data_IF_887157437537
#
_entry.id   IF_887157437537
#
_cell.length_a   1.000
_cell.length_b   1.000
_cell.length_c   1.000
_cell.angle_alpha   90.00
_cell.angle_beta   90.00
_cell.angle_gamma   90.00
#
_symmetry.space_group_name_H-M   'P 1'
#
loop_
_entity.id
_entity.type
_entity.pdbx_description
1 polymer ?
#
# COMPACT_ATOMS: atom_id res chain seq x y z
N UNK A 1 -0.62 30.18 -12.49
CA UNK A 1 0.17 28.75 -11.75
C UNK A 1 -0.42 27.54 -10.76
N UNK A 2 -0.05 26.47 -11.37
CA UNK A 2 -1.16 25.15 -10.73
C UNK A 2 -0.61 25.30 -8.49
N UNK A 3 -1.43 25.01 -8.00
CA UNK A 3 -0.77 25.46 -6.63
C UNK A 3 -0.05 23.41 -6.48
N UNK A 4 0.76 24.02 -6.41
CA UNK A 4 2.15 22.63 -5.79
C UNK A 4 2.14 21.34 -4.64
N UNK A 5 1.05 22.30 -3.74
CA UNK A 5 0.58 21.45 -2.53
C UNK A 5 -0.71 22.19 -2.04
N UNK A 6 -1.60 21.31 -1.56
CA UNK A 6 -2.83 22.02 -0.63
C UNK A 6 -2.97 21.81 0.80
N UNK A 7 -3.20 22.56 1.63
CA UNK A 7 -3.05 22.59 3.06
C UNK A 7 -4.16 21.17 3.18
N UNK A 8 -4.19 20.33 4.39
CA UNK A 8 -5.04 20.00 5.05
C UNK A 8 -4.84 20.04 6.63
N UNK A 9 -6.06 20.31 7.03
CA UNK A 9 -6.40 20.13 8.64
C UNK A 9 -6.80 19.26 9.18
N UNK A 10 -6.45 17.87 9.90
CA UNK A 10 -6.75 17.36 10.40
C UNK A 10 -6.94 17.86 12.39
N UNK A 11 -7.51 16.83 13.17
CA UNK A 11 -8.03 17.00 14.12
C UNK A 11 -7.32 15.42 15.05
N UNK A 12 -6.71 15.44 16.01
CA UNK A 12 -6.32 14.77 16.56
C UNK A 12 -6.34 14.23 17.73
N UNK A 13 -6.71 13.21 18.59
CA UNK A 13 -6.60 13.48 20.08
C UNK A 13 -4.86 13.82 20.56
N UNK A 14 -5.09 14.60 21.66
CA UNK A 14 -3.97 15.25 22.51
C UNK A 14 -2.87 14.47 23.16
N UNK A 15 -3.17 13.31 22.90
CA UNK A 15 -2.05 12.08 23.38
C UNK A 15 -1.37 12.15 21.88
N UNK A 16 -2.04 11.91 20.79
CA UNK A 16 -1.57 11.21 19.51
C UNK A 16 -0.80 12.58 18.95
N UNK A 17 -1.47 13.41 19.72
CA UNK A 17 -0.82 14.99 18.82
C UNK A 17 0.58 15.50 19.63
N UNK A 18 0.98 15.03 20.74
CA UNK A 18 2.00 14.86 21.27
C UNK A 18 2.49 13.63 21.14
N UNK A 19 2.74 12.81 20.69
CA UNK A 19 3.26 11.66 20.18
C UNK A 19 3.76 11.76 18.58
N UNK A 20 2.93 11.98 18.49
CA UNK A 20 3.35 12.76 16.39
C UNK A 20 4.40 14.16 16.86
N UNK A 21 4.33 15.23 17.55
CA UNK A 21 5.51 15.97 17.42
C UNK A 21 6.51 15.67 18.39
N UNK A 22 6.66 14.41 18.70
CA UNK A 22 7.85 13.57 19.85
C UNK A 22 8.46 12.95 18.84
N UNK A 23 7.71 12.20 17.90
CA UNK A 23 8.41 11.04 16.98
C UNK A 23 8.93 11.73 15.93
N UNK A 24 8.43 13.00 14.94
CA UNK A 24 8.99 14.04 14.41
C UNK A 24 10.40 14.91 14.93
N UNK A 25 10.02 14.86 16.31
CA UNK A 25 11.58 15.76 16.51
C UNK A 25 12.51 14.59 16.66
N UNK A 26 12.48 13.37 17.45
CA UNK A 26 13.17 12.17 17.02
C UNK A 26 13.96 12.17 15.88
N UNK A 27 13.18 12.05 14.65
CA UNK A 27 13.46 11.89 13.54
C UNK A 27 13.76 12.83 13.12
N UNK A 28 14.10 14.10 13.69
CA UNK A 28 14.98 15.85 12.63
C UNK A 28 13.55 16.12 11.64
N UNK A 29 12.48 15.41 11.39
CA UNK A 29 11.55 15.66 10.63
C UNK A 29 10.38 16.97 10.99
N UNK A 30 9.97 18.11 9.81
CA UNK A 30 8.81 18.49 10.78
C UNK A 30 7.62 17.50 10.02
N UNK A 31 6.31 17.66 11.06
CA UNK A 31 5.07 17.41 10.95
C UNK A 31 4.90 17.12 9.82
N UNK A 32 5.01 17.56 8.54
CA UNK A 32 4.05 17.58 7.31
C UNK A 32 4.89 16.40 6.53
N UNK A 33 6.30 16.24 6.94
CA UNK A 33 7.30 15.13 6.46
C UNK A 33 6.72 13.73 6.98
N UNK A 34 6.79 13.21 8.36
CA UNK A 34 6.31 12.72 8.56
C UNK A 34 4.93 12.52 8.51
N UNK A 35 4.00 12.65 8.07
CA UNK A 35 2.76 12.59 7.71
C UNK A 35 2.98 11.88 6.62
N UNK A 36 3.88 12.50 5.22
CA UNK A 36 4.22 11.52 3.89
C UNK A 36 4.38 10.93 4.37
N UNK A 37 5.68 10.66 5.19
CA UNK A 37 6.40 8.82 5.11
C UNK A 37 5.50 7.96 5.78
N UNK A 38 4.64 8.58 6.67
CA UNK A 38 3.25 7.83 7.40
C UNK A 38 2.43 7.03 6.33
N UNK A 39 1.82 7.97 5.37
CA UNK A 39 0.68 8.26 4.35
C UNK A 39 1.82 7.18 3.68
N UNK A 40 2.21 7.43 3.31
CA UNK A 40 3.15 5.97 1.87
C UNK A 40 3.35 5.06 2.54
N UNK A 41 3.55 4.37 4.13
CA UNK A 41 3.83 3.26 4.35
C UNK A 41 2.20 2.48 4.84
N UNK A 42 1.28 3.16 4.75
CA UNK A 42 -0.28 2.95 4.94
C UNK A 42 -0.27 2.50 3.80
N UNK A 43 0.13 3.20 2.38
CA UNK A 43 0.07 2.51 1.21
C UNK A 43 0.43 1.57 0.81
N UNK A 44 1.59 2.00 1.10
CA UNK A 44 2.29 -0.02 1.25
C UNK A 44 1.62 -0.85 1.69
N UNK A 45 1.04 -0.88 2.75
CA UNK A 45 0.64 -1.83 3.19
C UNK A 45 -0.99 -2.44 2.44
N UNK A 46 -1.49 -1.40 2.17
CA UNK A 46 -2.85 -1.41 1.71
C UNK A 46 -2.84 -2.40 0.05
N UNK A 47 -1.66 -1.55 -0.92
CA UNK A 47 -1.32 -2.14 -1.78
C UNK A 47 -0.88 -3.97 -1.63
N UNK A 48 0.13 -3.89 -0.48
CA UNK A 48 0.56 -5.18 -0.58
C UNK A 48 -0.64 -6.48 0.39
N UNK A 49 -1.89 -5.82 0.85
CA UNK A 49 -2.83 -6.43 1.62
C UNK A 49 -3.76 -7.03 -0.08
N UNK A 50 -3.84 -6.18 -0.71
CA UNK A 50 -4.74 -6.42 -1.90
C UNK A 50 -3.97 -7.27 -2.79
N UNK A 51 -2.76 -7.51 -2.91
CA UNK A 51 -1.62 -8.18 -3.95
C UNK A 51 -1.73 -9.15 -2.87
N UNK A 52 -1.71 -9.62 -1.68
CA UNK A 52 -2.28 -10.96 -1.05
C UNK A 52 -3.52 -11.67 -1.31
N UNK A 53 -4.20 -10.64 -1.16
CA UNK A 53 -6.25 -11.26 -1.47
C UNK A 53 -5.98 -11.80 -2.73
N UNK A 54 -5.43 -10.77 -3.96
CA UNK A 54 -5.45 -11.56 -5.33
C UNK A 54 -4.85 -13.13 -5.88
N UNK A 55 -3.83 -13.12 -4.91
CA UNK A 55 -2.56 -13.96 -5.07
C UNK A 55 -2.91 -15.29 -4.38
N UNK A 56 -4.35 -15.05 -3.28
CA UNK A 56 -4.73 -15.92 -2.69
C UNK A 56 -6.26 -16.59 -3.65
N UNK A 57 -6.63 -15.76 -3.91
CA UNK A 57 -7.69 -15.69 -4.66
C UNK A 57 -7.34 -16.36 -6.26
N UNK A 58 -6.04 -16.28 -6.92
CA UNK A 58 -5.39 -16.64 -8.03
C UNK A 58 -5.14 -17.95 -7.82
N UNK A 59 -4.34 -18.27 -6.98
CA UNK A 59 -3.96 -19.42 -6.28
C UNK A 59 -4.90 -20.69 -6.10
N UNK A 60 -6.05 -20.33 -5.53
CA UNK A 60 -7.54 -21.18 -5.43
C UNK A 60 -8.16 -21.49 -6.71
N UNK A 61 -8.01 -20.53 -7.95
CA UNK A 61 -8.89 -20.82 -9.49
C UNK A 61 -7.77 -21.89 -9.50
N UNK A 62 -6.55 -21.31 -9.99
CA UNK A 62 -5.48 -22.21 -10.58
C UNK A 62 -5.55 -24.13 -9.93
N UNK A 63 -5.97 -23.99 -8.93
CA UNK A 63 -5.92 -25.56 -8.07
C UNK A 63 -7.43 -25.95 -8.67
N UNK A 64 -8.37 -25.66 -8.63
CA UNK A 64 -9.80 -25.67 -9.19
C UNK A 64 -9.13 -26.25 -10.13
N UNK A 65 -8.79 -25.45 -11.47
CA UNK A 65 -8.56 -25.71 -12.69
C UNK A 65 -7.21 -26.70 -12.85
N UNK A 66 -6.67 -27.35 -12.20
CA UNK A 66 -5.44 -27.91 -12.33
C UNK A 66 -4.33 -27.44 -13.12
N UNK A 67 -4.07 -26.21 -13.16
CA UNK A 67 -2.85 -25.04 -13.93
C UNK A 67 -2.05 -24.88 -12.17
N UNK A 68 -1.28 -25.86 -12.61
CA UNK A 68 -0.22 -25.92 -11.67
C UNK A 68 1.34 -25.72 -11.84
N UNK A 69 1.45 -25.64 -13.47
CA UNK A 69 3.03 -25.41 -13.60
C UNK A 69 3.07 -24.00 -14.65
N UNK A 70 4.09 -23.60 -14.48
CA UNK A 70 4.28 -22.31 -15.80
C UNK A 70 3.85 -22.37 -16.92
N UNK A 71 4.32 -23.56 -17.40
CA UNK A 71 3.62 -23.76 -18.45
C UNK A 71 2.08 -24.06 -18.75
N UNK A 72 1.38 -24.54 -17.67
CA UNK A 72 -0.31 -24.17 -17.83
C UNK A 72 -0.35 -22.67 -17.80
N UNK A 73 0.13 -22.13 -17.46
CA UNK A 73 0.01 -20.64 -17.55
C UNK A 73 0.35 -20.06 -18.63
N UNK A 74 1.87 -20.22 -19.60
CA UNK A 74 2.14 -20.30 -20.98
C UNK A 74 0.82 -20.31 -21.99
N UNK A 75 0.35 -22.17 -22.16
CA UNK A 75 -0.82 -22.23 -22.14
C UNK A 75 -1.82 -21.44 -22.74
N UNK A 76 -2.61 -21.02 -21.35
CA UNK A 76 -3.73 -20.60 -21.39
C UNK A 76 -3.53 -18.88 -21.74
N UNK A 77 -2.00 -18.33 -21.51
CA UNK A 77 -2.10 -16.92 -21.47
C UNK A 77 -1.82 -16.47 -22.93
N UNK A 78 -1.38 -17.59 -23.81
CA UNK A 78 -0.56 -17.28 -24.83
C UNK A 78 -1.69 -17.98 -26.10
N UNK A 79 -2.83 -18.84 -25.97
CA UNK A 79 -3.18 -19.39 -26.73
C UNK A 79 -4.24 -19.28 -27.92
N UNK A 80 -3.76 -18.11 -28.18
CA UNK A 80 -4.54 -17.03 -29.20
C UNK A 80 -3.45 -15.92 -29.81
N UNK A 81 -1.89 -16.35 -29.53
CA UNK A 81 -1.15 -14.86 -29.99
C UNK A 81 -0.44 -15.67 -30.80
#
# INVERSE_FOLDING_TARGET
>A
MKRRRVAVTISLPPDIAKDYERIAGQEAKNKSQLFRDMFSLYREKALEKEFLDLQRYGAKRAREKGILTEKDVEKIVFEGR
#
